data_IF_059863380633
#
_entry.id   IF_059863380633
#
_cell.length_a   1.000
_cell.length_b   1.000
_cell.length_c   1.000
_cell.angle_alpha   90.00
_cell.angle_beta   90.00
_cell.angle_gamma   90.00
#
_symmetry.space_group_name_H-M   'P 1'
#
loop_
_entity.id
_entity.type
_entity.pdbx_description
1 polymer ?
#
# COMPACT_ATOMS: atom_id res chain seq x y z
N UNK A 1 0.17 -10.25 -11.85
CA UNK A 1 0.07 -8.75 -11.00
C UNK A 1 -1.17 -8.37 -10.56
N UNK A 2 -1.96 -8.50 -11.49
CA UNK A 2 -3.59 -7.84 -11.72
C UNK A 2 -4.50 -9.13 -10.23
N UNK A 3 -3.85 -10.24 -10.65
CA UNK A 3 -5.12 -11.30 -9.88
C UNK A 3 -4.52 -11.23 -8.31
N UNK A 4 -3.35 -10.79 -8.35
CA UNK A 4 -3.26 -10.41 -6.49
C UNK A 4 -3.76 -8.84 -5.72
N UNK A 5 -4.30 -8.17 -6.65
CA UNK A 5 -4.93 -6.82 -6.19
C UNK A 5 -6.11 -7.00 -6.10
N UNK A 6 -7.00 -8.29 -6.39
CA UNK A 6 -8.30 -8.46 -5.86
C UNK A 6 -8.48 -9.24 -4.69
N UNK A 7 -6.91 -9.96 -3.94
CA UNK A 7 -7.36 -10.15 -2.56
C UNK A 7 -6.58 -9.31 -1.37
N UNK A 8 -6.48 -8.18 -1.73
CA UNK A 8 -6.00 -7.36 -0.98
C UNK A 8 -7.51 -7.09 0.53
N UNK A 9 -6.50 -7.57 1.26
CA UNK A 9 -7.39 -7.21 2.57
C UNK A 9 -7.08 -5.61 2.92
N UNK A 10 -8.01 -5.19 3.48
CA UNK A 10 -8.38 -3.94 3.88
C UNK A 10 -8.99 -3.58 5.66
N UNK A 11 -8.10 -3.19 6.74
CA UNK A 11 -8.72 -2.68 7.83
C UNK A 11 -7.90 -1.23 8.23
N UNK A 12 -9.04 -0.60 8.92
CA UNK A 12 -8.81 0.45 9.29
C UNK A 12 -9.09 0.55 11.13
N UNK A 13 -7.97 1.61 11.73
CA UNK A 13 -8.28 1.79 13.35
C UNK A 13 -8.41 3.08 13.25
N UNK A 14 -9.53 3.29 14.10
CA UNK A 14 -10.48 2.40 15.01
C UNK A 14 -11.56 1.69 13.79
N UNK A 15 -12.20 0.86 14.03
CA UNK A 15 -12.82 0.04 13.24
C UNK A 15 -14.16 0.86 12.49
N UNK A 16 -13.51 0.88 10.81
CA UNK A 16 -14.93 1.74 10.20
C UNK A 16 -14.74 0.72 8.97
N UNK A 17 -16.52 0.87 8.65
CA UNK A 17 -17.33 0.17 7.07
C UNK A 17 -16.78 1.40 6.29
N UNK A 18 -15.57 0.80 4.94
CA UNK A 18 -16.52 1.38 4.17
C UNK A 18 -17.39 1.25 3.05
N UNK A 19 -18.63 2.08 3.09
CA UNK A 19 -19.80 1.26 2.85
C UNK A 19 -19.83 1.85 0.73
N UNK A 20 -20.81 0.85 0.11
CA UNK A 20 -20.56 0.28 -1.21
C UNK A 20 -19.25 1.11 -1.70
N UNK A 21 -18.27 -0.03 -1.36
CA UNK A 21 -17.01 -0.04 -1.66
C UNK A 21 -17.24 -0.41 -3.34
N UNK A 22 -16.40 0.74 -4.17
CA UNK A 22 -15.67 0.39 -5.83
C UNK A 22 -14.68 0.42 -5.69
N UNK A 23 -14.17 -0.81 -6.21
CA UNK A 23 -12.93 -0.79 -6.63
C UNK A 23 -12.70 -0.99 -8.35
N UNK A 24 -11.85 0.15 -9.06
CA UNK A 24 -11.70 0.41 -9.89
C UNK A 24 -10.39 0.07 -10.59
N UNK A 25 -9.76 -1.24 -11.01
CA UNK A 25 -8.71 -1.12 -11.51
C UNK A 25 -8.30 0.08 -12.63
N UNK A 26 -7.61 1.08 -11.94
CA UNK A 26 -7.69 2.10 -13.03
C UNK A 26 -6.03 1.77 -14.41
N UNK A 27 -4.95 0.75 -14.14
CA UNK A 27 -4.12 0.41 -14.69
C UNK A 27 -3.79 -1.34 -14.59
N UNK A 28 -2.87 -1.89 -14.93
CA UNK A 28 -2.42 -3.09 -14.38
C UNK A 28 -1.84 -3.37 -13.53
N UNK A 29 -1.20 -2.49 -12.91
CA UNK A 29 -0.61 -2.51 -11.40
C UNK A 29 -1.35 -0.99 -10.72
N UNK A 30 -2.75 -0.91 -10.49
CA UNK A 30 -3.31 0.05 -9.26
C UNK A 30 -4.64 -0.26 -9.34
N UNK A 31 -5.28 -0.37 -7.83
CA UNK A 31 -6.28 -0.23 -7.69
C UNK A 31 -6.97 0.85 -6.65
N UNK A 32 -7.84 1.73 -7.46
CA UNK A 32 -8.60 2.70 -6.81
C UNK A 32 -9.51 2.26 -5.16
N UNK A 33 -9.87 2.57 -4.66
CA UNK A 33 -11.17 2.35 -3.79
C UNK A 33 -11.77 3.75 -3.62
N UNK A 34 -13.05 3.39 -3.50
CA UNK A 34 -13.22 4.73 -3.15
C UNK A 34 -15.04 4.10 -2.35
N UNK A 35 -15.11 4.61 -0.97
CA UNK A 35 -16.39 4.77 -0.22
C UNK A 35 -17.12 5.66 -0.56
N UNK A 36 -18.75 5.51 -0.43
CA UNK A 36 -19.62 6.56 -0.65
C UNK A 36 -19.71 7.81 0.21
N UNK A 37 -19.09 7.10 1.60
CA UNK A 37 -19.24 7.65 3.02
C UNK A 37 -17.81 7.83 3.20
N UNK A 38 -17.63 9.07 3.85
CA UNK A 38 -16.18 8.84 4.33
C UNK A 38 -15.97 8.88 5.91
N UNK A 39 -15.02 8.01 6.04
CA UNK A 39 -14.93 7.40 7.91
C UNK A 39 -13.25 7.79 8.38
N UNK A 40 -13.53 8.60 9.45
CA UNK A 40 -12.25 8.59 10.28
C UNK A 40 -11.62 7.95 10.93
N UNK A 41 -10.10 7.80 10.44
CA UNK A 41 -9.48 6.34 10.60
C UNK A 41 -7.91 6.73 11.30
N UNK A 42 -7.76 6.34 11.60
CA UNK A 42 -6.07 6.62 12.81
C UNK A 42 -5.31 5.89 12.07
N UNK A 43 -5.40 4.78 11.57
CA UNK A 43 -4.77 3.39 10.86
C UNK A 43 -5.45 3.00 9.74
N UNK A 44 -4.39 2.58 8.90
CA UNK A 44 -4.88 1.80 7.33
C UNK A 44 -4.12 0.09 7.92
N UNK A 45 -4.48 -0.77 7.35
CA UNK A 45 -3.81 -1.69 7.82
C UNK A 45 -4.24 -2.81 5.91
N UNK A 46 -3.31 -3.40 5.45
CA UNK A 46 -3.42 -3.91 4.43
C UNK A 46 -2.88 -5.39 4.11
N UNK A 47 -3.70 -6.26 4.21
CA UNK A 47 -3.09 -7.57 4.32
C UNK A 47 -3.42 -8.42 2.78
N UNK A 48 -2.85 -9.49 2.68
CA UNK A 48 -2.77 -10.34 1.72
C UNK A 48 -1.59 -10.22 1.02
N UNK A 49 -1.94 -11.42 -0.56
CA UNK A 49 -0.86 -11.25 -1.27
C UNK A 49 -0.17 -10.31 -1.98
N UNK A 50 -1.11 -9.40 -1.91
CA UNK A 50 -0.16 -7.71 -2.72
C UNK A 50 0.56 -7.30 -1.80
N UNK A 51 0.70 -7.51 -0.21
CA UNK A 51 1.70 -6.89 0.61
C UNK A 51 2.99 -6.87 0.22
N UNK A 52 3.57 -8.08 0.11
CA UNK A 52 5.23 -8.22 -0.66
C UNK A 52 5.72 -6.96 -1.69
N UNK A 53 4.55 -6.72 -2.40
CA UNK A 53 4.81 -6.00 -3.52
C UNK A 53 4.21 -4.77 -3.39
N UNK A 54 4.01 -4.26 -2.65
CA UNK A 54 3.17 -2.68 -2.19
C UNK A 54 4.52 -1.76 -3.09
N UNK A 55 3.79 -0.58 -3.93
CA UNK A 55 4.81 0.23 -4.22
C UNK A 55 4.42 1.78 -3.83
N UNK A 56 3.19 1.64 -3.59
CA UNK A 56 2.43 3.47 -3.46
C UNK A 56 1.30 3.22 -2.61
N UNK A 57 0.93 4.36 -1.85
CA UNK A 57 -0.40 3.92 -1.42
C UNK A 57 -0.61 5.40 -0.72
N UNK A 58 -1.92 5.63 -1.89
CA UNK A 58 -2.57 6.98 -1.51
C UNK A 58 -3.37 7.19 -0.89
N UNK A 59 -3.80 7.65 -0.25
CA UNK A 59 -4.69 7.91 1.01
C UNK A 59 -5.28 9.70 0.86
N UNK A 60 -6.46 9.70 0.53
CA UNK A 60 -7.45 11.09 -0.51
C UNK A 60 -7.98 11.44 1.04
N UNK A 61 -7.81 12.76 1.57
CA UNK A 61 -8.52 13.67 2.03
C UNK A 61 -8.31 15.08 1.52
N UNK A 62 -8.83 15.12 0.91
CA UNK A 62 -8.43 16.68 -0.20
C UNK A 62 -6.76 16.61 -0.92
N UNK A 63 -6.67 15.93 -0.31
CA UNK A 63 -4.96 15.54 -1.17
C UNK A 63 -3.93 14.21 -0.50
N UNK A 64 -3.17 13.95 -1.15
CA UNK A 64 -2.42 12.47 -0.62
C UNK A 64 -2.00 12.78 0.72
N UNK A 65 -2.93 12.23 1.85
CA UNK A 65 -2.56 12.16 3.91
C UNK A 65 -1.44 10.88 3.89
N UNK A 66 -1.28 10.03 2.87
CA UNK A 66 -0.50 8.92 3.62
C UNK A 66 1.22 9.85 3.10
N UNK A 67 1.45 10.79 2.69
CA UNK A 67 2.94 10.77 2.34
C UNK A 67 3.87 11.09 3.66
N UNK A 68 4.96 10.23 4.10
CA UNK A 68 5.54 10.43 5.25
C UNK A 68 5.16 10.23 6.21
N UNK A 69 4.27 9.89 6.46
CA UNK A 69 3.28 8.92 7.76
C UNK A 69 4.11 7.86 8.13
N UNK A 70 3.99 7.94 9.26
CA UNK A 70 4.60 6.20 10.02
C UNK A 70 4.19 5.13 9.50
N UNK A 71 4.89 4.24 9.02
CA UNK A 71 4.53 2.88 8.35
C UNK A 71 5.35 1.85 9.09
N UNK A 72 4.67 0.38 9.15
CA UNK A 72 5.08 -0.76 9.58
C UNK A 72 4.65 -1.94 8.46
N UNK A 73 6.17 -2.75 8.43
CA UNK A 73 5.33 -3.96 8.00
C UNK A 73 5.89 -5.45 8.46
N UNK A 74 5.52 -6.36 8.31
CA UNK A 74 5.79 -7.25 8.89
C UNK A 74 7.39 -8.09 8.78
N UNK A 75 8.01 -7.72 7.88
CA UNK A 75 9.03 -8.10 7.69
C UNK A 75 9.41 -7.40 6.68
N UNK A 76 11.09 -7.07 6.54
CA UNK A 76 11.56 -6.44 5.34
C UNK A 76 12.73 -7.14 4.66
N UNK A 77 12.72 -7.38 3.13
CA UNK A 77 13.30 -8.12 2.33
C UNK A 77 14.41 -7.61 1.95
N UNK A 78 16.03 -8.18 2.22
CA UNK A 78 16.82 -7.96 1.82
C UNK A 78 17.32 -8.99 0.37
N UNK A 79 18.21 -8.23 -0.17
CA UNK A 79 19.24 -9.47 -1.17
C UNK A 79 20.37 -8.77 -1.29
N UNK A 80 21.25 -9.33 -2.63
CA UNK A 80 22.74 -9.12 -3.00
C UNK A 80 22.51 -7.82 -3.74
N UNK A 81 21.46 -7.46 -4.54
CA UNK A 81 21.57 -6.73 -5.36
C UNK A 81 20.76 -5.23 -4.66
N UNK A 82 20.46 -5.28 -3.47
CA UNK A 82 19.81 -4.51 -2.84
C UNK A 82 19.59 -4.79 -1.45
N UNK A 83 20.22 -3.42 -0.52
CA UNK A 83 20.24 -3.47 1.18
C UNK A 83 18.84 -3.25 1.32
N UNK A 84 18.41 -3.82 2.83
CA UNK A 84 16.89 -3.25 3.55
C UNK A 84 16.53 -2.14 2.62
N UNK A 85 16.95 -0.89 2.17
CA UNK A 85 16.42 0.43 2.07
C UNK A 85 15.71 0.29 0.84
N UNK A 86 15.85 -0.64 -0.21
CA UNK A 86 15.01 -0.73 -0.98
C UNK A 86 14.08 -1.63 -0.37
N UNK A 87 13.26 -2.07 0.74
CA UNK A 87 12.16 -2.80 0.78
C UNK A 87 11.37 -1.98 1.85
N UNK A 88 12.25 -1.00 2.65
CA UNK A 88 11.25 -0.38 3.71
C UNK A 88 9.73 -0.36 3.50
N UNK A 89 9.04 0.17 4.61
CA UNK A 89 7.70 0.06 4.62
C UNK A 89 7.60 1.20 4.45
N UNK A 90 8.18 2.15 4.79
CA UNK A 90 7.92 3.91 4.22
C UNK A 90 8.39 4.25 2.83
N UNK A 91 8.72 3.01 1.84
CA UNK A 91 8.95 3.32 0.38
C UNK A 91 7.54 3.62 0.09
N UNK A 92 6.42 2.67 0.34
CA UNK A 92 5.05 2.66 -0.39
C UNK A 92 4.36 4.53 -0.21
N UNK A 93 5.25 5.33 0.95
CA UNK A 93 4.41 6.65 1.64
C UNK A 93 6.01 8.15 0.72
N UNK A 94 6.61 7.39 0.24
CA UNK A 94 7.44 8.35 -0.06
C UNK A 94 7.02 9.69 -0.82
N UNK A 95 6.09 9.08 -1.62
CA UNK A 95 5.24 10.41 -2.34
C UNK A 95 5.90 10.32 -4.02
N UNK A 96 6.20 8.83 -4.69
CA UNK A 96 6.72 8.55 -5.77
C UNK A 96 5.89 7.47 -6.33
N UNK A 97 5.51 7.12 -7.48
CA UNK A 97 4.76 5.99 -8.11
C UNK A 97 5.25 5.08 -8.98
N UNK A 98 6.71 5.24 -8.38
CA UNK A 98 7.26 4.07 -9.47
C UNK A 98 7.18 2.63 -9.35
N UNK A 99 7.67 2.09 -10.13
CA UNK A 99 7.08 0.37 -9.79
C UNK A 99 8.20 -0.59 -9.87
N UNK A 100 9.19 0.20 -9.90
CA UNK A 100 10.12 -1.09 -9.72
C UNK A 100 10.90 -0.94 -8.45
N UNK A 101 11.24 -2.06 -7.64
CA UNK A 101 12.25 -2.48 -6.96
C UNK A 101 13.53 -1.69 -6.63
N UNK A 102 14.02 -1.94 -7.87
CA UNK A 102 15.19 -1.16 -7.13
C UNK A 102 15.63 0.28 -7.34
N UNK A 103 14.63 1.44 -7.45
CA UNK A 103 14.66 2.32 -7.08
C UNK A 103 13.84 3.00 -6.01
N UNK A 104 14.36 2.11 -5.03
CA UNK A 104 13.81 2.20 -4.14
C UNK A 104 12.71 2.86 -3.82
N UNK A 105 11.51 3.02 -4.45
CA UNK A 105 10.40 3.48 -4.10
C UNK A 105 9.00 2.29 -4.15
N UNK A 106 9.62 0.76 -3.66
CA UNK A 106 8.69 0.04 -3.14
C UNK A 106 9.11 -0.39 -1.88
N UNK A 107 7.93 -1.30 -1.54
CA UNK A 107 8.30 -2.34 -0.20
C UNK A 107 7.99 -3.67 -0.29
N UNK A 108 8.86 -4.29 0.57
CA UNK A 108 8.72 -5.87 0.40
C UNK A 108 9.13 -6.55 1.13
N UNK A 109 7.87 -7.59 1.76
CA UNK A 109 8.05 -8.32 3.12
C UNK A 109 8.78 -9.61 2.80
N UNK A 110 9.36 -10.46 3.41
CA UNK A 110 9.76 -11.85 3.32
C UNK A 110 8.65 -12.75 2.88
N UNK A 111 8.98 -13.68 2.04
CA UNK A 111 7.73 -14.61 1.88
C UNK A 111 7.56 -15.39 3.13
N UNK A 112 6.13 -15.08 3.64
CA UNK A 112 5.95 -15.41 5.04
C UNK A 112 4.05 -15.32 4.82
N UNK A 113 3.89 -16.31 5.88
CA UNK A 113 2.72 -16.35 6.11
C UNK A 113 1.68 -14.99 6.55
N UNK A 114 0.57 -15.01 6.06
CA UNK A 114 -0.09 -13.47 6.59
C UNK A 114 0.87 -12.44 6.53
N UNK A 115 1.79 -12.20 5.77
CA UNK A 115 1.95 -10.29 5.46
C UNK A 115 1.05 -9.39 5.85
N UNK A 116 1.62 -8.24 6.73
CA UNK A 116 1.03 -7.19 6.81
C UNK A 116 1.87 -5.99 6.67
N UNK A 117 0.79 -4.55 6.18
CA UNK A 117 1.84 -3.21 6.00
C UNK A 117 0.43 -2.65 6.64
N UNK A 118 0.98 -1.43 7.75
CA UNK A 118 0.40 -0.32 7.95
C UNK A 118 0.66 0.78 7.91
N UNK A 119 -0.04 1.55 7.95
CA UNK A 119 -0.16 3.19 7.89
C UNK A 119 -0.70 3.77 9.22
N UNK A 120 0.36 4.51 10.13
CA UNK A 120 -0.12 5.36 10.82
C UNK A 120 -0.20 6.96 10.99
N UNK A 121 -1.38 7.39 10.87
CA UNK A 121 -1.21 8.79 11.02
C UNK A 121 -1.45 9.12 11.75
N UNK A 122 -0.71 10.32 12.06
CA UNK A 122 -0.39 10.97 13.43
C UNK A 122 -1.38 11.79 14.01
N UNK A 123 -2.50 11.91 13.22
CA UNK A 123 -3.69 12.30 13.88
C UNK A 123 -4.95 11.90 12.50
N UNK A 124 -6.36 11.75 13.11
CA UNK A 124 -7.20 10.49 12.66
C UNK A 124 -7.16 11.75 11.30
N UNK A 125 -7.74 11.15 10.11
CA UNK A 125 -8.25 11.32 9.09
C UNK A 125 -9.37 11.34 8.08
N UNK A 126 -10.13 12.23 7.88
CA UNK A 126 -11.58 11.66 7.41
C UNK A 126 -11.84 11.33 5.85
N UNK A 127 -11.71 10.08 5.36
CA UNK A 127 -11.29 9.76 4.28
C UNK A 127 -12.61 8.92 3.49
N UNK A 128 -12.53 9.00 1.76
CA UNK A 128 -13.52 8.28 1.08
C UNK A 128 -12.79 7.89 -0.23
N UNK A 129 -11.59 7.59 -0.41
CA UNK A 129 -10.97 7.22 -1.29
C UNK A 129 -9.17 7.09 -1.36
N UNK A 130 -8.92 5.72 -1.61
CA UNK A 130 -7.25 5.69 -1.20
C UNK A 130 -7.18 4.63 -2.65
N UNK A 131 -5.91 4.66 -3.03
CA UNK A 131 -5.38 4.41 -3.98
C UNK A 131 -3.60 3.43 -4.12
N UNK A 132 -3.83 2.19 -4.45
CA UNK A 132 -2.87 1.47 -3.99
C UNK A 132 -2.55 0.72 -5.36
N UNK A 133 -0.88 0.74 -5.53
CA UNK A 133 0.17 0.63 -6.82
C UNK A 133 0.89 -0.06 -6.58
N UNK A 134 0.94 -1.66 -7.04
CA UNK A 134 1.22 -2.90 -7.20
C UNK A 134 2.81 -2.95 -7.96
N UNK A 135 3.56 -3.48 -7.50
CA UNK A 135 5.09 -3.68 -8.48
C UNK A 135 4.60 -4.04 -9.47
N UNK A 136 4.93 -3.76 -11.03
CA UNK A 136 4.76 -3.74 -12.27
C UNK A 136 5.83 -5.41 -12.39
N UNK A 137 4.72 -6.51 -12.89
CA UNK A 137 6.00 -7.17 -12.91
C UNK A 137 6.82 -7.98 -14.37
N UNK A 138 6.32 -6.00 -15.18
CA UNK A 138 7.02 -6.33 -16.71
C UNK A 138 8.89 -5.81 -16.51
N UNK A 139 9.15 -5.46 -15.07
CA UNK A 139 10.92 -5.20 -14.69
C UNK A 139 11.18 -6.30 -14.01
N UNK A 140 10.94 -7.82 -14.86
CA UNK A 140 11.72 -8.91 -14.52
C UNK A 140 13.40 -8.90 -15.52
N UNK A 141 13.83 -7.65 -14.88
CA UNK A 141 15.46 -8.02 -15.73
C UNK A 141 16.34 -8.08 -13.93
N UNK A 142 17.37 -8.79 -14.32
CA UNK A 142 17.74 -9.83 -15.33
C UNK A 142 18.23 -10.84 -14.16
#
# INVERSE_FOLDING_TARGET
NRDKLQTIGIEFKPPAKCTNKKMTTSDLVSVDVHCDKSVLINQLILTGDVVPFLCSVHVTAGRNVAIRQPTNQSSDYSDSMCDETCSYSSNAVDGSTNTDLYSQSCTHTKEENKPYWNLNFRRPYLISKYKIYNRNSRFKNY
#
